data_IF_027806615470
#
_entry.id   IF_027806615470
#
_cell.length_a   1.000
_cell.length_b   1.000
_cell.length_c   1.000
_cell.angle_alpha   90.00
_cell.angle_beta   90.00
_cell.angle_gamma   90.00
#
_symmetry.space_group_name_H-M   'P 1'
#
loop_
_entity.id
_entity.type
_entity.pdbx_description
1 polymer ?
#
# COMPACT_ATOMS: atom_id res chain seq x y z
N UNK A 1 2.67 -11.89 11.33
CA UNK A 1 3.13 -11.84 10.25
C UNK A 1 4.41 -11.64 9.71
N UNK A 2 4.73 -10.65 10.49
CA UNK A 2 6.16 -9.45 10.13
C UNK A 2 6.91 -10.24 10.86
N UNK A 3 6.46 -10.29 11.98
CA UNK A 3 7.65 -11.13 12.86
C UNK A 3 7.77 -12.53 12.73
N UNK A 4 6.75 -13.53 12.43
CA UNK A 4 6.89 -14.55 12.08
C UNK A 4 7.63 -14.99 10.82
N UNK A 5 7.86 -13.91 10.15
CA UNK A 5 8.91 -14.12 9.02
C UNK A 5 10.16 -13.46 9.42
N UNK A 6 10.30 -12.61 10.39
CA UNK A 6 11.84 -12.29 10.64
C UNK A 6 12.18 -13.51 11.14
N UNK A 7 11.42 -14.53 12.21
CA UNK A 7 12.43 -15.23 12.84
C UNK A 7 12.70 -16.32 11.63
N UNK A 8 11.56 -16.88 11.06
CA UNK A 8 11.80 -17.77 9.43
C UNK A 8 12.97 -17.21 9.08
N UNK A 9 13.09 -16.22 8.87
CA UNK A 9 14.88 -15.55 8.15
C UNK A 9 16.32 -15.90 9.03
N UNK A 10 16.17 -15.71 10.39
CA UNK A 10 16.85 -16.69 11.46
C UNK A 10 17.28 -18.06 11.34
N UNK A 11 15.78 -18.90 11.21
CA UNK A 11 15.59 -19.91 11.65
C UNK A 11 16.56 -20.43 9.95
N UNK A 12 16.04 -20.43 8.84
CA UNK A 12 16.03 -21.04 7.49
C UNK A 12 17.52 -20.69 7.36
N UNK A 13 18.38 -19.32 8.00
CA UNK A 13 19.20 -19.04 7.64
C UNK A 13 20.43 -20.23 9.24
N UNK A 14 20.22 -20.49 10.21
CA UNK A 14 20.60 -21.02 10.82
C UNK A 14 20.84 -22.47 10.25
N UNK A 15 19.50 -23.32 10.02
CA UNK A 15 19.36 -24.33 9.51
C UNK A 15 20.68 -24.78 8.06
N UNK A 16 21.00 -23.62 7.38
CA UNK A 16 21.45 -23.72 6.26
C UNK A 16 23.01 -23.68 6.67
N UNK A 17 23.59 -23.26 7.63
CA UNK A 17 24.89 -23.49 8.30
C UNK A 17 24.79 -24.74 9.35
N UNK A 18 23.98 -25.15 9.11
CA UNK A 18 24.32 -26.18 10.26
C UNK A 18 23.90 -25.78 11.44
N UNK A 19 23.63 -24.83 12.38
CA UNK A 19 23.42 -24.54 13.24
C UNK A 19 22.13 -25.40 13.87
N UNK A 20 21.98 -25.87 15.28
CA UNK A 20 21.04 -26.56 15.69
C UNK A 20 20.24 -25.64 15.95
N UNK A 21 18.92 -25.47 15.94
CA UNK A 21 17.88 -24.63 16.38
C UNK A 21 17.00 -25.88 17.45
N UNK A 22 17.36 -25.07 18.74
CA UNK A 22 16.51 -25.95 20.15
C UNK A 22 15.34 -25.77 19.93
N UNK A 23 14.68 -24.22 19.50
CA UNK A 23 12.92 -23.89 19.68
C UNK A 23 13.11 -22.72 18.18
N UNK A 24 11.84 -22.76 17.89
CA UNK A 24 11.31 -21.90 17.12
C UNK A 24 9.83 -21.54 17.60
N UNK A 25 9.77 -19.85 18.25
CA UNK A 25 8.31 -20.04 18.62
C UNK A 25 7.90 -18.49 18.61
N UNK A 26 6.61 -18.94 17.86
CA UNK A 26 5.63 -17.43 17.42
C UNK A 26 5.22 -17.25 18.53
N UNK A 27 4.89 -15.92 19.43
CA UNK A 27 3.75 -15.70 20.43
C UNK A 27 4.96 -15.41 21.56
N UNK A 28 3.80 -14.84 22.78
CA UNK A 28 4.54 -15.00 23.96
C UNK A 28 3.52 -16.05 24.85
N UNK A 29 3.88 -16.03 26.26
CA UNK A 29 3.29 -16.43 27.23
C UNK A 29 3.35 -18.10 27.07
N UNK A 30 1.83 -18.11 27.48
CA UNK A 30 1.63 -20.11 27.89
C UNK A 30 1.24 -20.65 25.96
N UNK A 31 1.97 -21.77 26.22
CA UNK A 31 2.41 -22.43 25.20
C UNK A 31 0.90 -22.89 24.56
N UNK A 32 0.39 -22.55 23.25
CA UNK A 32 -0.95 -23.67 23.45
C UNK A 32 -0.42 -25.00 22.61
N UNK A 33 0.41 -25.01 21.65
CA UNK A 33 0.90 -25.80 20.95
C UNK A 33 2.08 -25.88 20.92
N UNK A 34 2.64 -27.51 20.42
CA UNK A 34 4.23 -27.54 20.00
C UNK A 34 4.66 -28.97 19.66
N UNK A 35 5.61 -28.91 18.78
CA UNK A 35 5.69 -30.04 17.83
C UNK A 35 6.92 -30.11 17.42
N UNK A 36 7.74 -30.82 17.79
CA UNK A 36 9.24 -31.38 17.39
C UNK A 36 9.42 -31.64 15.54
N UNK A 37 10.33 -31.31 15.32
CA UNK A 37 10.45 -31.52 13.69
C UNK A 37 11.32 -32.77 13.73
N UNK A 38 11.77 -33.70 12.84
CA UNK A 38 13.05 -34.69 12.27
C UNK A 38 14.48 -34.27 12.68
N UNK A 39 14.67 -32.77 13.21
CA UNK A 39 15.57 -32.12 13.50
C UNK A 39 15.96 -31.89 14.83
N UNK A 40 14.80 -32.65 15.67
CA UNK A 40 14.56 -32.28 17.02
C UNK A 40 14.63 -30.96 17.59
N UNK A 41 14.12 -29.92 16.72
CA UNK A 41 13.42 -28.33 17.00
C UNK A 41 12.05 -28.30 17.84
N UNK A 42 11.69 -27.74 18.52
CA UNK A 42 10.74 -27.45 19.04
C UNK A 42 10.07 -26.39 18.29
N UNK A 43 8.55 -26.76 17.59
CA UNK A 43 8.11 -25.37 16.83
C UNK A 43 6.97 -25.19 17.70
N UNK A 44 6.80 -24.04 18.48
CA UNK A 44 5.19 -23.86 19.33
C UNK A 44 4.79 -22.48 19.42
N UNK A 45 3.95 -22.43 19.50
CA UNK A 45 2.91 -21.21 19.77
C UNK A 45 2.32 -20.56 20.42
N UNK A 46 2.89 -19.11 20.90
CA UNK A 46 2.25 -18.79 22.01
C UNK A 46 0.82 -18.31 21.97
N UNK A 47 0.44 -17.95 23.27
CA UNK A 47 -0.88 -17.58 23.53
C UNK A 47 -1.13 -15.98 23.33
N UNK A 48 -0.16 -15.25 23.55
CA UNK A 48 -0.22 -13.95 22.71
C UNK A 48 0.94 -13.66 21.65
N UNK A 49 0.01 -13.08 20.73
CA UNK A 49 0.53 -12.69 19.29
C UNK A 49 1.86 -12.10 19.25
N UNK A 50 2.43 -11.56 20.21
CA UNK A 50 3.01 -9.96 20.57
C UNK A 50 4.58 -10.25 19.94
N UNK A 51 4.97 -11.22 19.22
CA UNK A 51 6.57 -11.82 19.25
C UNK A 51 7.43 -12.86 18.51
N UNK A 52 7.88 -13.29 18.52
CA UNK A 52 8.96 -14.72 18.63
C UNK A 52 10.13 -14.48 18.75
N UNK A 53 10.94 -15.82 18.85
CA UNK A 53 12.43 -15.94 18.76
C UNK A 53 12.42 -17.25 18.32
N UNK A 54 14.06 -17.24 17.73
CA UNK A 54 14.38 -18.33 17.43
C UNK A 54 15.53 -18.38 18.38
N UNK A 55 15.62 -19.85 19.15
CA UNK A 55 16.92 -20.13 20.32
C UNK A 55 18.12 -21.35 19.54
N UNK A 56 18.82 -21.20 19.50
CA UNK A 56 20.09 -21.63 18.69
C UNK A 56 20.85 -22.56 19.98
N UNK A 57 21.24 -22.95 19.44
CA UNK A 57 22.15 -24.25 20.52
C UNK A 57 23.36 -23.45 21.04
N UNK A 58 23.98 -22.51 21.96
CA UNK A 58 24.93 -22.32 22.75
C UNK A 58 24.98 -20.85 22.52
N UNK A 59 23.59 -19.99 22.07
CA UNK A 59 23.21 -18.76 21.93
C UNK A 59 22.68 -18.53 22.87
N UNK A 60 23.63 -17.62 24.62
CA UNK A 60 22.83 -16.93 25.25
C UNK A 60 22.32 -15.78 24.59
N UNK A 61 20.89 -16.08 25.73
CA UNK A 61 19.63 -15.36 25.55
C UNK A 61 19.36 -15.03 26.45
N UNK A 62 19.29 -13.35 27.31
CA UNK A 62 19.34 -12.51 28.13
C UNK A 62 17.58 -12.80 28.69
N UNK A 63 16.81 -13.37 27.80
CA UNK A 63 14.84 -13.04 28.09
C UNK A 63 14.69 -14.48 28.31
N UNK A 64 15.08 -15.85 29.00
CA UNK A 64 14.51 -17.11 29.53
C UNK A 64 15.61 -17.57 30.20
N UNK A 65 15.13 -17.95 31.64
CA UNK A 65 15.43 -18.35 32.78
C UNK A 65 16.26 -19.93 32.43
N UNK A 66 17.15 -20.69 33.06
CA UNK A 66 18.19 -21.60 33.40
C UNK A 66 17.33 -22.93 32.83
N UNK A 67 17.11 -23.28 31.40
CA UNK A 67 16.83 -24.70 31.12
C UNK A 67 18.04 -25.05 30.49
N UNK A 68 17.89 -26.55 31.25
CA UNK A 68 18.83 -27.18 32.09
C UNK A 68 19.51 -28.08 29.81
N UNK A 69 20.78 -28.32 29.82
CA UNK A 69 21.35 -29.09 28.95
C UNK A 69 21.27 -30.20 29.06
N UNK A 70 19.83 -30.64 28.11
CA UNK A 70 19.38 -32.22 27.90
C UNK A 70 20.46 -32.60 26.24
N UNK A 71 21.44 -33.74 27.16
CA UNK A 71 22.23 -34.25 26.26
C UNK A 71 21.67 -35.05 25.11
N UNK A 72 22.03 -35.05 23.76
CA UNK A 72 21.91 -35.59 23.02
C UNK A 72 23.38 -36.12 22.49
N UNK A 73 23.75 -37.75 22.09
CA UNK A 73 25.11 -37.86 21.52
C UNK A 73 25.27 -38.16 20.18
N UNK A 74 25.10 -36.80 19.29
CA UNK A 74 25.23 -36.48 17.78
C UNK A 74 25.86 -34.39 18.05
N UNK A 75 27.22 -34.90 17.88
CA UNK A 75 28.08 -33.67 17.86
C UNK A 75 26.97 -32.67 17.13
N UNK A 76 26.26 -31.86 17.46
CA UNK A 76 25.75 -31.29 16.99
C UNK A 76 26.33 -29.37 16.82
N UNK A 77 26.18 -28.82 15.85
CA UNK A 77 27.14 -27.54 15.92
C UNK A 77 25.92 -26.58 16.53
N UNK A 78 26.67 -25.83 17.34
CA UNK A 78 26.55 -24.73 18.11
C UNK A 78 26.71 -23.29 17.26
N UNK A 79 25.84 -22.47 17.55
CA UNK A 79 26.40 -20.94 17.18
C UNK A 79 27.46 -20.19 16.66
N UNK A 80 27.98 -20.59 18.54
CA UNK A 80 29.53 -19.83 18.34
C UNK A 80 30.37 -20.84 17.55
N UNK A 81 30.24 -22.08 16.88
CA UNK A 81 31.24 -23.01 16.34
C UNK A 81 31.16 -22.14 15.28
N UNK A 82 30.34 -21.82 14.31
CA UNK A 82 30.14 -21.40 12.86
C UNK A 82 31.14 -20.00 12.41
N UNK A 83 31.74 -20.22 10.99
CA UNK A 83 32.46 -18.33 10.80
C UNK A 83 31.53 -17.21 11.64
N UNK A 84 32.41 -16.58 11.63
CA UNK A 84 32.47 -14.89 12.24
C UNK A 84 30.80 -15.23 10.68
N UNK A 85 31.19 -14.84 9.48
CA UNK A 85 30.14 -14.45 8.37
C UNK A 85 29.19 -15.31 8.58
N UNK A 86 29.13 -16.61 8.85
CA UNK A 86 27.71 -17.03 8.60
C UNK A 86 27.02 -16.71 10.23
N UNK A 87 27.61 -16.41 11.35
CA UNK A 87 26.68 -15.74 12.38
C UNK A 87 26.15 -14.34 11.71
N UNK A 88 27.11 -13.44 11.02
CA UNK A 88 26.79 -12.21 10.68
C UNK A 88 25.58 -12.49 9.78
N UNK A 89 25.68 -13.37 8.74
CA UNK A 89 24.40 -14.09 8.04
C UNK A 89 23.10 -14.10 8.71
N UNK A 90 23.05 -15.15 9.41
CA UNK A 90 22.23 -15.82 10.14
C UNK A 90 21.61 -14.39 11.12
N UNK A 91 22.27 -13.39 11.67
CA UNK A 91 21.55 -12.28 12.46
C UNK A 91 21.03 -11.20 11.37
N UNK A 92 21.42 -11.05 10.23
CA UNK A 92 21.06 -10.17 8.85
C UNK A 92 19.64 -10.96 8.43
N UNK A 93 19.56 -12.57 8.45
CA UNK A 93 18.51 -13.56 7.84
C UNK A 93 16.95 -12.54 8.02
N UNK A 94 17.08 -12.48 9.11
CA UNK A 94 15.74 -12.06 9.98
C UNK A 94 14.93 -10.45 9.45
N UNK A 95 15.93 -9.60 9.16
CA UNK A 95 16.09 -8.27 8.54
C UNK A 95 15.44 -8.41 7.24
N UNK A 96 16.49 -8.88 6.58
CA UNK A 96 16.58 -9.77 5.12
C UNK A 96 15.34 -10.08 4.92
N UNK A 97 14.64 -11.22 5.48
CA UNK A 97 13.31 -11.97 5.37
C UNK A 97 12.41 -10.72 5.32
N UNK A 98 12.65 -9.29 5.66
CA UNK A 98 11.33 -8.44 6.16
C UNK A 98 11.27 -7.30 5.33
N UNK A 99 11.91 -7.47 4.19
CA UNK A 99 12.95 -6.52 3.30
C UNK A 99 12.42 -7.15 2.58
N UNK A 100 12.73 -8.41 1.85
CA UNK A 100 12.01 -9.03 1.12
C UNK A 100 10.75 -9.47 1.04
N UNK A 101 9.96 -9.70 2.18
CA UNK A 101 8.36 -9.34 2.70
C UNK A 101 8.14 -7.99 1.83
N UNK A 102 7.84 -6.90 2.60
CA UNK A 102 7.89 -5.61 1.69
C UNK A 102 7.88 -5.55 0.12
N UNK A 103 8.98 -5.76 -0.16
CA UNK A 103 9.36 -5.97 -1.53
C UNK A 103 8.19 -6.89 -2.84
N UNK A 104 8.02 -8.24 -2.02
CA UNK A 104 6.65 -8.96 -2.50
C UNK A 104 5.35 -8.41 -1.71
N UNK A 105 5.36 -7.36 -0.81
CA UNK A 105 3.71 -7.42 -0.32
C UNK A 105 3.57 -5.70 -1.50
N UNK A 106 4.41 -5.06 -1.49
CA UNK A 106 4.33 -3.77 -2.95
C UNK A 106 4.43 -4.48 -4.12
N UNK A 107 4.84 -5.18 -4.52
CA UNK A 107 4.65 -5.79 -5.92
C UNK A 107 3.62 -6.05 -5.93
N UNK A 108 2.83 -7.54 -5.07
CA UNK A 108 1.58 -7.49 -5.60
C UNK A 108 -0.09 -6.39 -5.13
N UNK A 109 0.50 -5.18 -4.24
CA UNK A 109 -0.42 -4.25 -4.55
C UNK A 109 -0.64 -3.35 -6.04
N UNK A 110 0.72 -3.82 -6.53
CA UNK A 110 1.03 -2.89 -8.09
C UNK A 110 0.52 -3.91 -8.65
N UNK A 111 0.30 -4.97 -8.83
CA UNK A 111 -0.29 -5.85 -9.73
C UNK A 111 -1.36 -5.81 -9.43
N UNK A 112 -2.51 -6.01 -8.54
CA UNK A 112 -3.87 -5.34 -8.00
C UNK A 112 -4.48 -4.45 -8.53
N UNK A 113 -3.98 -3.12 -8.66
CA UNK A 113 -3.51 -2.26 -8.80
C UNK A 113 -4.60 -1.48 -7.87
N UNK A 114 -4.94 0.01 -7.66
CA UNK A 114 -6.01 0.53 -6.84
C UNK A 114 -6.94 0.68 -7.75
N UNK A 115 -7.91 0.75 -7.01
CA UNK A 115 -9.51 1.61 -6.97
C UNK A 115 -9.00 3.37 -7.66
N UNK A 116 -9.45 3.28 -8.46
CA UNK A 116 -9.39 5.09 -8.93
C UNK A 116 -10.60 5.28 -9.39
N UNK A 117 -10.79 6.93 -9.28
CA UNK A 117 -11.97 7.60 -9.56
C UNK A 117 -12.35 7.42 -11.27
N UNK A 118 -13.27 7.51 -11.90
CA UNK A 118 -13.37 7.62 -12.76
C UNK A 118 -13.49 9.21 -13.77
N UNK A 119 -12.97 9.43 -14.56
CA UNK A 119 -12.79 10.91 -15.39
C UNK A 119 -13.69 11.30 -15.70
N UNK A 120 -14.71 11.48 -14.92
CA UNK A 120 -15.97 11.99 -14.84
C UNK A 120 -16.14 13.43 -14.36
N UNK A 121 -16.79 14.28 -15.17
CA UNK A 121 -16.58 16.01 -14.76
C UNK A 121 -18.23 16.50 -14.15
N UNK A 122 -17.66 16.53 -12.79
CA UNK A 122 -18.62 16.91 -11.88
C UNK A 122 -19.35 18.62 -11.80
N UNK A 123 -18.40 19.26 -12.16
CA UNK A 123 -18.57 20.80 -12.09
C UNK A 123 -17.25 21.30 -13.26
N UNK A 124 -18.05 22.26 -13.81
CA UNK A 124 -17.05 23.06 -14.46
C UNK A 124 -16.94 24.35 -14.24
N UNK A 125 -16.04 25.03 -13.76
CA UNK A 125 -15.99 26.49 -13.37
C UNK A 125 -15.92 27.47 -14.44
N UNK A 126 -16.48 28.51 -14.05
CA UNK A 126 -16.81 29.79 -14.94
C UNK A 126 -15.37 30.32 -15.49
N UNK A 127 -15.52 30.93 -17.02
CA UNK A 127 -14.32 30.95 -17.58
C UNK A 127 -12.45 30.54 -17.18
N UNK A 128 -13.09 28.86 -17.37
CA UNK A 128 -11.91 28.14 -17.16
C UNK A 128 -11.61 27.78 -18.61
N UNK A 129 -10.21 26.80 -18.61
CA UNK A 129 -10.13 25.77 -20.22
C UNK A 129 -11.07 25.12 -20.11
N UNK A 130 -11.42 24.47 -19.00
CA UNK A 130 -12.48 23.29 -19.43
C UNK A 130 -13.86 23.82 -20.06
N UNK A 131 -14.57 24.90 -19.64
CA UNK A 131 -15.29 25.85 -20.04
C UNK A 131 -15.08 26.27 -21.68
N UNK A 132 -13.67 25.85 -21.91
CA UNK A 132 -13.59 26.72 -23.71
C UNK A 132 -13.59 25.39 -24.63
N UNK A 133 -13.20 24.50 -23.50
CA UNK A 133 -13.36 23.23 -24.38
C UNK A 133 -14.67 23.05 -24.38
N UNK A 134 -15.78 23.47 -24.06
CA UNK A 134 -17.23 22.89 -23.83
C UNK A 134 -17.31 21.44 -23.30
N UNK A 135 -16.78 21.19 -22.01
CA UNK A 135 -16.90 19.91 -20.96
C UNK A 135 -18.07 20.79 -20.52
N UNK A 136 -19.19 19.81 -19.90
CA UNK A 136 -20.07 19.95 -19.19
C UNK A 136 -20.11 19.10 -18.00
N UNK A 137 -20.99 19.33 -17.17
CA UNK A 137 -21.18 18.53 -15.84
C UNK A 137 -21.80 16.94 -16.44
N UNK A 138 -20.81 15.79 -15.85
CA UNK A 138 -21.60 14.25 -16.53
C UNK A 138 -20.56 13.58 -17.48
N UNK A 139 -19.84 14.88 -18.18
CA UNK A 139 -19.00 14.16 -19.49
C UNK A 139 -17.99 13.62 -18.66
N UNK A 140 -17.56 12.51 -19.75
CA UNK A 140 -16.57 11.45 -19.66
C UNK A 140 -14.89 12.27 -20.10
N UNK A 141 -14.35 12.47 -19.55
CA UNK A 141 -12.93 12.81 -20.90
C UNK A 141 -12.48 11.47 -20.64
N UNK A 142 -12.08 11.23 -21.85
CA UNK A 142 -11.44 10.00 -23.03
C UNK A 142 -9.95 10.36 -23.16
N UNK A 143 -9.46 11.34 -23.45
CA UNK A 143 -7.65 11.22 -23.76
C UNK A 143 -7.93 12.75 -23.86
N UNK A 144 -6.55 13.32 -23.49
CA UNK A 144 -5.84 14.70 -23.55
C UNK A 144 -4.25 14.49 -24.27
N UNK A 145 -4.51 15.40 -25.32
CA UNK A 145 -3.04 15.03 -26.34
C UNK A 145 -2.57 13.54 -26.63
N UNK A 146 -3.45 12.58 -27.37
CA UNK A 146 -3.67 11.41 -27.96
C UNK A 146 -3.14 10.55 -26.12
N UNK A 147 -3.02 10.93 -25.46
CA UNK A 147 -3.06 9.62 -24.03
C UNK A 147 -4.38 9.59 -23.49
N UNK A 148 -4.79 8.31 -23.32
CA UNK A 148 -5.96 7.83 -23.06
C UNK A 148 -6.50 8.31 -21.45
N UNK A 149 -7.16 8.48 -20.96
CA UNK A 149 -7.51 8.45 -19.61
C UNK A 149 -8.53 8.05 -19.35
N UNK A 150 -7.95 6.84 -18.82
CA UNK A 150 -8.79 6.07 -17.57
C UNK A 150 -9.43 6.18 -16.62
N UNK A 151 -8.47 6.94 -15.45
CA UNK A 151 -8.92 7.29 -14.31
C UNK A 151 -8.59 8.84 -14.16
N UNK A 152 -8.82 9.40 -12.93
CA UNK A 152 -8.34 10.53 -12.69
C UNK A 152 -6.81 11.15 -12.55
N UNK A 153 -6.24 9.98 -11.80
CA UNK A 153 -4.89 10.31 -11.72
C UNK A 153 -4.18 10.11 -13.48
N UNK A 154 -4.40 9.52 -14.30
CA UNK A 154 -4.40 10.05 -15.41
C UNK A 154 -4.27 11.23 -16.43
N UNK A 155 -5.59 12.08 -15.78
CA UNK A 155 -5.77 13.32 -16.16
C UNK A 155 -5.00 14.29 -15.68
N UNK A 156 -4.72 13.86 -14.12
CA UNK A 156 -3.55 14.74 -13.38
C UNK A 156 -2.24 14.89 -14.23
N UNK A 157 -1.85 13.46 -14.01
CA UNK A 157 -0.34 12.88 -14.90
C UNK A 157 -0.62 13.63 -16.13
N UNK A 158 -1.38 13.46 -16.91
CA UNK A 158 -0.80 14.49 -18.31
C UNK A 158 -1.49 15.50 -18.04
N UNK A 159 -2.19 16.52 -17.36
CA UNK A 159 -1.40 17.65 -17.26
C UNK A 159 -0.88 18.63 -16.34
N UNK A 160 -0.29 17.70 -15.63
CA UNK A 160 1.35 17.62 -14.67
C UNK A 160 1.95 18.11 -15.80
N UNK A 161 1.90 16.91 -16.76
CA UNK A 161 2.95 16.70 -17.64
C UNK A 161 3.26 18.08 -18.87
N UNK A 162 2.47 18.65 -18.69
CA UNK A 162 2.07 20.23 -19.66
C UNK A 162 2.25 21.29 -18.50
N UNK A 163 2.81 21.20 -17.54
CA UNK A 163 3.03 22.34 -16.88
C UNK A 163 4.28 23.13 -16.79
N UNK A 164 3.86 24.59 -16.87
CA UNK A 164 5.25 25.16 -17.77
C UNK A 164 4.93 25.42 -19.55
N UNK A 165 4.53 24.71 -20.23
CA UNK A 165 4.44 24.75 -21.32
C UNK A 165 3.39 25.32 -22.04
N UNK A 166 3.41 26.14 -23.44
CA UNK A 166 2.51 27.09 -24.09
C UNK A 166 2.34 26.68 -25.56
N UNK A 167 0.97 26.36 -25.48
CA UNK A 167 0.70 25.32 -26.90
C UNK A 167 -0.96 25.32 -26.82
N UNK A 168 -1.10 24.13 -27.66
CA UNK A 168 -2.76 23.77 -27.48
C UNK A 168 -2.70 22.21 -26.89
N UNK A 169 -3.44 22.13 -26.09
CA UNK A 169 -4.73 21.03 -25.30
C UNK A 169 -5.68 20.88 -25.99
N UNK A 170 -5.53 19.38 -26.71
CA UNK A 170 -6.52 18.97 -27.83
C UNK A 170 -7.22 17.59 -26.36
N UNK A 171 -8.86 17.90 -26.37
CA UNK A 171 -9.48 17.02 -25.13
C UNK A 171 -10.10 16.11 -25.80
N UNK A 172 -10.40 14.64 -26.18
CA UNK A 172 -11.62 14.24 -26.78
C UNK A 172 -12.23 13.49 -24.92
N UNK A 173 -13.75 13.74 -25.49
CA UNK A 173 -14.56 13.25 -23.96
C UNK A 173 -15.96 13.09 -24.54
N UNK A 174 -16.70 11.99 -23.98
CA UNK A 174 -17.92 11.43 -24.53
C UNK A 174 -19.31 12.47 -23.51
N UNK A 175 -19.99 12.97 -24.06
CA UNK A 175 -21.23 13.50 -23.51
C UNK A 175 -22.18 12.60 -22.79
N UNK A 176 -22.44 12.84 -21.54
CA UNK A 176 -23.32 12.15 -20.87
C UNK A 176 -24.82 11.95 -21.71
N UNK A 177 -25.11 12.76 -22.18
CA UNK A 177 -26.86 12.71 -22.65
C UNK A 177 -26.57 12.45 -24.46
N UNK A 178 -25.56 12.22 -24.68
CA UNK A 178 -25.23 11.61 -26.14
C UNK A 178 -24.80 10.65 -26.47
N UNK A 179 -24.38 10.53 -25.89
CA UNK A 179 -22.89 8.78 -25.73
C UNK A 179 -22.33 9.31 -27.13
N UNK A 180 -22.23 10.55 -27.30
CA UNK A 180 -21.28 11.14 -28.31
C UNK A 180 -19.73 11.41 -27.99
N UNK A 181 -19.20 11.01 -28.84
CA UNK A 181 -17.39 11.44 -28.32
C UNK A 181 -17.30 12.38 -29.29
N UNK A 182 -16.84 13.49 -28.63
CA UNK A 182 -16.39 15.24 -29.22
C UNK A 182 -14.99 15.17 -28.87
N UNK A 183 -14.30 16.20 -29.53
CA UNK A 183 -13.22 16.96 -29.77
C UNK A 183 -13.27 18.45 -29.57
N UNK A 184 -12.77 18.61 -28.47
CA UNK A 184 -12.15 20.41 -28.20
C UNK A 184 -10.57 20.94 -28.07
N UNK A 185 -10.32 21.77 -28.18
CA UNK A 185 -9.01 22.20 -28.12
C UNK A 185 -8.81 23.86 -27.18
N UNK A 186 -8.20 24.23 -26.47
CA UNK A 186 -7.81 24.80 -25.54
C UNK A 186 -6.56 25.33 -25.85
N UNK A 187 -5.94 26.81 -25.76
CA UNK A 187 -4.75 27.31 -25.53
C UNK A 187 -4.21 27.18 -24.41
N UNK A 188 -3.17 26.92 -23.88
CA UNK A 188 -2.60 26.94 -22.81
C UNK A 188 -1.09 28.13 -22.85
N UNK A 189 -1.15 29.20 -21.84
CA UNK A 189 0.27 29.96 -22.14
C UNK A 189 0.75 29.41 -20.79
N UNK A 190 2.22 29.67 -20.75
CA UNK A 190 2.47 29.11 -19.31
C UNK A 190 2.43 28.63 -18.07
N UNK A 191 1.37 27.16 -18.62
CA UNK A 191 0.52 26.80 -17.94
C UNK A 191 1.18 26.48 -16.19
N UNK A 192 0.45 26.73 -15.50
CA UNK A 192 0.82 26.88 -13.78
C UNK A 192 2.03 27.28 -13.46
N UNK A 193 2.51 28.04 -14.36
CA UNK A 193 4.66 28.30 -14.73
C UNK A 193 5.15 28.45 -12.99
N UNK A 194 4.68 29.32 -12.31
CA UNK A 194 4.81 29.71 -10.96
C UNK A 194 3.95 28.89 -9.59
N UNK A 195 2.78 28.41 -10.38
CA UNK A 195 1.54 28.36 -9.32
C UNK A 195 1.47 26.85 -9.20
N UNK A 196 1.98 26.07 -8.50
CA UNK A 196 2.42 25.05 -8.14
C UNK A 196 1.95 24.58 -6.75
N UNK A 197 0.61 25.44 -6.50
CA UNK A 197 0.58 24.63 -4.87
C UNK A 197 -1.17 24.46 -5.17
N UNK A 198 -1.52 25.08 -6.50
CA UNK A 198 -2.94 24.67 -7.19
C UNK A 198 -3.47 23.32 -7.54
N UNK A 199 -4.22 22.78 -7.20
CA UNK A 199 -4.98 21.68 -7.93
C UNK A 199 -5.14 21.73 -9.35
N UNK A 200 -4.26 20.73 -9.79
CA UNK A 200 -3.83 20.74 -11.46
C UNK A 200 -5.15 20.84 -12.19
N UNK A 201 -5.98 19.59 -11.91
CA UNK A 201 -7.56 19.38 -12.04
C UNK A 201 -8.43 20.67 -12.34
N UNK A 202 -8.27 21.26 -10.86
CA UNK A 202 -8.89 22.87 -10.74
C UNK A 202 -9.04 23.45 -10.92
N UNK A 203 -7.46 23.51 -11.96
CA UNK A 203 -6.62 25.21 -12.34
C UNK A 203 -7.16 24.79 -13.92
N UNK A 204 -7.67 23.33 -14.39
CA UNK A 204 -7.75 23.32 -15.54
C UNK A 204 -9.56 22.92 -15.59
N UNK A 205 -10.18 23.31 -14.75
CA UNK A 205 -11.28 23.91 -14.91
C UNK A 205 -12.99 22.90 -14.28
N UNK A 206 -12.44 22.25 -13.99
CA UNK A 206 -13.34 21.04 -13.15
C UNK A 206 -12.83 20.19 -11.92
N UNK A 207 -13.98 20.13 -11.30
CA UNK A 207 -14.23 19.09 -10.48
C UNK A 207 -14.25 17.85 -10.53
N UNK A 208 -14.21 17.05 -10.19
CA UNK A 208 -14.39 15.27 -10.57
C UNK A 208 -15.90 15.53 -9.79
N UNK A 209 -16.43 14.63 -10.25
CA UNK A 209 -17.75 13.91 -9.91
C UNK A 209 -17.64 12.91 -8.50
N UNK A 210 -18.37 13.20 -7.68
CA UNK A 210 -18.08 12.55 -6.21
C UNK A 210 -19.61 12.40 -5.90
N UNK A 211 -20.18 11.51 -5.61
CA UNK A 211 -21.53 11.43 -4.69
C UNK A 211 -20.97 11.38 -3.28
N UNK A 212 -21.87 12.69 -2.76
CA UNK A 212 -21.83 13.41 -1.71
C UNK A 212 -23.02 11.98 -0.36
N UNK A 213 -22.29 11.06 -0.15
CA UNK A 213 -23.14 10.22 0.69
C UNK A 213 -23.22 10.80 2.18
N UNK A 214 -24.38 11.52 2.81
CA UNK A 214 -24.36 11.88 4.91
C UNK A 214 -23.94 10.63 5.13
N UNK A 215 -22.83 10.67 5.99
CA UNK A 215 -22.04 9.69 7.03
C UNK A 215 -22.99 10.20 8.16
N UNK A 216 -23.52 11.14 8.57
CA UNK A 216 -23.92 11.43 9.69
C UNK A 216 -24.97 12.93 9.53
N UNK A 217 -25.97 12.51 10.25
CA UNK A 217 -26.97 13.73 10.76
C UNK A 217 -26.83 14.42 12.66
N UNK A 218 -26.35 15.44 12.44
CA UNK A 218 -26.43 16.27 13.80
C UNK A 218 -27.68 16.50 14.41
N UNK A 219 -27.91 16.03 15.19
CA UNK A 219 -29.43 16.25 15.86
C UNK A 219 -29.49 17.71 16.22
N UNK A 220 -30.50 18.61 16.02
CA UNK A 220 -31.30 19.55 15.86
C UNK A 220 -30.55 20.35 15.02
N UNK A 221 -30.18 19.83 14.01
CA UNK A 221 -29.28 20.46 12.91
C UNK A 221 -30.28 21.34 11.84
N UNK A 222 -29.81 21.94 10.81
CA UNK A 222 -30.61 22.30 9.71
C UNK A 222 -31.19 21.45 8.51
N UNK A 223 -30.62 20.10 8.75
CA UNK A 223 -30.09 18.47 7.99
C UNK A 223 -31.46 17.86 8.73
N UNK A 224 -31.12 17.81 9.66
CA UNK A 224 -32.07 16.69 10.67
C UNK A 224 -33.70 17.30 10.22
N UNK A 225 -33.67 18.52 10.57
CA UNK A 225 -35.13 19.09 10.11
C UNK A 225 -35.66 19.27 8.55
N UNK A 226 -34.49 19.55 8.05
CA UNK A 226 -34.67 19.11 6.08
C UNK A 226 -35.09 17.65 5.61
N UNK A 227 -34.62 16.99 6.83
CA UNK A 227 -35.46 15.47 7.02
C UNK A 227 -34.12 14.80 5.86
N UNK A 228 -32.95 15.14 6.22
CA UNK A 228 -32.03 14.68 5.42
C UNK A 228 -31.34 13.26 6.48
N UNK A 229 -31.46 12.22 6.00
CA UNK A 229 -30.90 11.07 7.22
C UNK A 229 -29.59 10.36 6.37
N UNK A 230 -28.99 9.33 7.36
CA UNK A 230 -27.57 9.39 7.38
C UNK A 230 -27.47 8.24 6.01
N UNK A 231 -26.72 7.68 5.22
CA UNK A 231 -26.76 6.99 3.61
C UNK A 231 -27.54 8.06 2.41
N UNK A 232 -28.16 9.33 2.98
CA UNK A 232 -28.49 9.85 2.09
C UNK A 232 -27.64 10.33 0.57
N UNK A 233 -27.89 10.26 -0.25
CA UNK A 233 -26.78 10.92 -1.06
C UNK A 233 -27.42 11.93 -2.14
N UNK A 234 -26.36 13.04 -2.61
CA UNK A 234 -26.45 14.39 -2.84
C UNK A 234 -26.11 14.28 -4.16
N UNK A 235 -26.76 13.40 -4.90
CA UNK A 235 -26.72 14.19 -6.40
C UNK A 235 -26.66 15.43 -6.70
#
# INVERSE_FOLDING_TARGET
>A
VVIGIHELGHFLAARKFGVHVIRFKIGFGKTLMSKFDKRGTEFSLGLLPLGGYVQMLGEDNPLQGEEEKEGSSNKLTSYPEVSLGARAIITAAGPVANFLLAIFAYFLIFIIGTKDLAPVVGYVYENSLAEEVGLEVGDRILSIDEKEISKLSDLNEVLASRVGETGTLNVQYLKEERTQELSGSVFIEDWLGSDLNQSIIRSFGISPFSIVEIFEVIPESSAEKSGLLKGDKIL
#
